data_IF_804441931671
#
_entry.id   IF_804441931671
#
_cell.length_a   1.000
_cell.length_b   1.000
_cell.length_c   1.000
_cell.angle_alpha   90.00
_cell.angle_beta   90.00
_cell.angle_gamma   90.00
#
_symmetry.space_group_name_H-M   'P 1'
#
loop_
_entity.id
_entity.type
_entity.pdbx_description
1 polymer ?
#
# COMPACT_ATOMS: atom_id res chain seq x y z
N UNK A 1 -25.38 -32.63 -20.72
CA UNK A 1 -24.95 -32.24 -19.55
C UNK A 1 -23.98 -31.26 -19.17
N UNK A 2 -24.33 -29.85 -19.09
CA UNK A 2 -23.76 -28.95 -18.88
C UNK A 2 -23.26 -28.86 -17.20
N UNK A 3 -21.95 -29.00 -16.88
CA UNK A 3 -21.04 -29.26 -15.55
C UNK A 3 -21.57 -27.92 -14.68
N UNK A 4 -22.40 -28.16 -13.34
CA UNK A 4 -22.39 -26.88 -12.85
C UNK A 4 -21.31 -25.78 -12.82
N UNK A 5 -21.40 -24.33 -12.74
CA UNK A 5 -20.73 -23.45 -12.62
C UNK A 5 -19.68 -23.77 -11.41
N UNK A 6 -18.44 -23.16 -10.93
CA UNK A 6 -17.08 -24.05 -10.27
C UNK A 6 -17.90 -23.00 -8.49
N UNK A 7 -18.29 -23.96 -7.68
CA UNK A 7 -18.54 -23.14 -6.18
C UNK A 7 -18.01 -21.68 -5.56
N UNK A 8 -18.99 -20.99 -5.35
CA UNK A 8 -19.07 -19.30 -4.87
C UNK A 8 -17.45 -20.15 -4.04
N UNK A 9 -16.02 -19.49 -4.36
CA UNK A 9 -15.26 -19.30 -3.42
C UNK A 9 -15.70 -17.86 -2.16
N UNK A 10 -17.15 -18.33 -1.38
CA UNK A 10 -17.01 -17.99 0.01
C UNK A 10 -15.62 -17.92 0.63
N UNK A 11 -14.96 -16.63 0.72
CA UNK A 11 -14.06 -16.27 1.42
C UNK A 11 -14.44 -15.55 2.57
N UNK A 12 -14.62 -16.64 3.47
CA UNK A 12 -14.82 -17.05 4.72
C UNK A 12 -14.37 -15.33 5.99
N UNK A 13 -14.86 -14.44 6.48
CA UNK A 13 -13.70 -13.12 6.65
C UNK A 13 -13.93 -13.61 7.87
N UNK A 14 -12.11 -13.85 8.02
CA UNK A 14 -11.07 -14.56 9.04
C UNK A 14 -9.90 -14.11 8.66
N UNK A 15 -9.12 -13.65 9.94
CA UNK A 15 -7.74 -13.44 9.74
C UNK A 15 -7.12 -13.91 8.64
N UNK A 16 -7.48 -14.95 8.25
CA UNK A 16 -6.89 -15.69 6.95
C UNK A 16 -7.09 -15.57 5.65
N UNK A 17 -8.33 -14.65 5.57
CA UNK A 17 -8.34 -14.41 4.03
C UNK A 17 -7.46 -13.00 3.61
N UNK A 18 -7.60 -12.00 4.61
CA UNK A 18 -6.79 -10.88 5.05
C UNK A 18 -5.80 -10.95 4.30
N UNK A 19 -4.36 -11.98 5.00
CA UNK A 19 -3.19 -12.42 4.84
C UNK A 19 -3.47 -13.13 3.08
N UNK A 20 -4.54 -13.84 2.48
CA UNK A 20 -4.83 -14.52 1.22
C UNK A 20 -4.87 -12.93 0.07
N UNK A 21 -5.33 -11.90 0.78
CA UNK A 21 -6.05 -10.84 -0.40
C UNK A 21 -4.43 -9.96 -0.25
N UNK A 22 -3.94 -9.89 0.95
CA UNK A 22 -2.49 -9.38 0.90
C UNK A 22 -1.62 -10.09 -0.09
N UNK A 23 -1.20 -11.37 0.28
CA UNK A 23 -0.67 -11.90 -0.50
C UNK A 23 -0.93 -12.08 -2.73
N UNK A 24 -2.14 -12.34 -2.32
CA UNK A 24 -2.32 -12.07 -3.70
C UNK A 24 -2.08 -11.34 -4.38
N UNK A 25 -2.35 -9.90 -3.92
CA UNK A 25 -2.13 -9.14 -3.80
C UNK A 25 -0.30 -8.37 -4.54
N UNK A 26 0.66 -8.49 -3.34
CA UNK A 26 1.51 -9.12 -3.54
C UNK A 26 1.88 -9.67 -4.85
N UNK A 27 1.31 -10.97 -5.37
CA UNK A 27 1.75 -11.90 -6.28
C UNK A 27 1.25 -11.09 -7.51
N UNK A 28 0.12 -10.65 -7.61
CA UNK A 28 -0.56 -9.48 -8.42
C UNK A 28 0.76 -8.27 -8.68
N UNK A 29 1.31 -7.98 -7.94
CA UNK A 29 2.27 -6.80 -8.33
C UNK A 29 3.58 -7.40 -8.77
N UNK A 30 4.46 -8.10 -8.15
CA UNK A 30 5.57 -9.10 -8.41
C UNK A 30 5.00 -9.36 -10.12
N UNK A 31 3.94 -10.25 -10.50
CA UNK A 31 3.68 -11.10 -11.78
C UNK A 31 3.00 -9.52 -13.23
N UNK A 32 2.62 -8.24 -12.64
CA UNK A 32 2.86 -7.35 -13.49
C UNK A 32 3.68 -6.03 -13.48
N UNK A 33 4.78 -5.96 -12.41
CA UNK A 33 5.65 -5.56 -12.77
C UNK A 33 7.13 -5.66 -11.84
N UNK A 34 8.13 -6.21 -13.24
CA UNK A 34 9.26 -6.93 -12.62
C UNK A 34 10.05 -6.17 -11.57
N UNK A 35 10.21 -4.71 -11.24
CA UNK A 35 10.67 -3.94 -10.43
C UNK A 35 9.74 -4.69 -8.99
N UNK A 36 8.90 -4.66 -9.15
CA UNK A 36 7.83 -4.41 -7.70
C UNK A 36 8.73 -4.88 -6.19
N UNK A 37 9.85 -5.46 -6.34
CA UNK A 37 10.33 -6.13 -5.18
C UNK A 37 11.39 -4.92 -4.79
N UNK A 38 11.58 -4.16 -5.69
CA UNK A 38 12.84 -3.02 -5.19
C UNK A 38 12.20 -1.53 -4.74
N UNK A 39 10.65 -1.61 -4.48
CA UNK A 39 9.94 -0.92 -3.94
C UNK A 39 9.19 -1.71 -3.13
N UNK A 40 10.01 -1.76 -1.28
CA UNK A 40 9.36 -2.44 -0.53
C UNK A 40 7.75 -1.28 0.04
N UNK A 41 7.76 -0.24 0.23
CA UNK A 41 7.37 0.83 0.24
C UNK A 41 6.24 0.54 -0.56
N UNK A 42 5.98 0.56 -1.46
CA UNK A 42 4.66 0.52 -2.35
C UNK A 42 4.50 -0.90 -2.90
N UNK A 43 4.84 -2.12 -2.80
CA UNK A 43 4.55 -3.43 -2.74
C UNK A 43 3.85 -3.47 -1.42
N UNK A 44 4.36 -3.14 -0.44
CA UNK A 44 3.07 -3.64 0.81
C UNK A 44 2.25 -2.74 1.14
N UNK A 45 2.51 -1.47 0.88
CA UNK A 45 1.74 -0.18 0.93
C UNK A 45 0.15 -0.47 0.47
N UNK A 46 0.66 -1.07 -1.29
CA UNK A 46 -0.48 -1.17 -1.65
C UNK A 46 -1.26 -2.47 -1.38
N UNK A 47 -0.55 -4.11 -1.04
CA UNK A 47 -1.07 -5.00 -0.98
C UNK A 47 -1.75 -4.66 0.69
N UNK A 48 -1.00 -4.04 1.43
CA UNK A 48 -1.88 -3.87 2.76
C UNK A 48 -3.41 -3.28 2.60
N UNK A 49 -3.51 -2.37 2.03
CA UNK A 49 -4.62 -1.23 1.89
C UNK A 49 -5.48 -1.60 1.10
N UNK A 50 -5.37 -2.69 -0.04
CA UNK A 50 -6.22 -3.27 -1.07
C UNK A 50 -6.93 -4.32 -0.07
N UNK A 51 -6.22 -5.15 0.99
CA UNK A 51 -6.65 -6.58 1.97
C UNK A 51 -7.41 -5.50 2.78
N UNK A 52 -7.93 -4.28 3.18
CA UNK A 52 -9.10 -3.66 3.60
C UNK A 52 -10.39 -4.05 2.69
N UNK A 53 -10.26 -4.19 1.98
CA UNK A 53 -11.37 -4.38 0.56
C UNK A 53 -12.39 -4.89 1.01
N UNK A 54 -13.67 -4.59 1.06
CA UNK A 54 -14.85 -5.55 1.11
C UNK A 54 -15.93 -5.57 -0.03
N UNK A 55 -16.67 -6.50 -0.41
CA UNK A 55 -17.26 -6.29 -1.51
C UNK A 55 -18.47 -5.96 -0.97
N UNK A 56 -19.09 -4.91 -1.99
CA UNK A 56 -20.63 -4.01 -1.81
C UNK A 56 -21.47 -5.37 -2.19
N UNK A 57 -22.73 -4.15 -2.12
CA UNK A 57 -24.02 -5.23 -1.91
C UNK A 57 -24.39 -5.57 -4.15
N UNK A 58 -23.22 -4.82 -4.55
CA UNK A 58 -23.61 -4.65 -6.17
C UNK A 58 -21.98 -5.88 -6.86
N UNK A 59 -21.79 -6.65 -5.44
CA UNK A 59 -20.68 -6.74 -5.77
C UNK A 59 -18.95 -6.39 -6.42
N UNK A 60 -18.96 -5.27 -6.18
CA UNK A 60 -17.87 -4.35 -6.47
C UNK A 60 -16.76 -4.44 -5.44
N UNK A 61 -15.42 -4.77 -5.48
CA UNK A 61 -15.13 -4.23 -4.17
C UNK A 61 -14.46 -2.79 -3.93
N UNK A 62 -14.90 -2.32 -2.99
CA UNK A 62 -14.54 -1.11 -2.36
C UNK A 62 -13.88 -1.11 -1.12
N UNK A 63 -13.09 0.00 -0.62
CA UNK A 63 -11.65 -0.05 0.54
C UNK A 63 -12.60 1.42 1.14
N UNK A 64 -13.33 0.78 2.13
CA UNK A 64 -13.89 2.13 3.18
C UNK A 64 -12.68 2.36 4.01
N UNK A 65 -11.65 2.07 4.25
CA UNK A 65 -10.38 2.60 5.20
C UNK A 65 -9.62 1.72 5.28
N UNK A 66 -8.84 2.16 5.97
CA UNK A 66 -8.02 0.82 6.69
C UNK A 66 -7.94 -0.13 7.24
N UNK A 67 -7.40 -1.40 7.66
CA UNK A 67 -8.16 -2.23 8.26
C UNK A 67 -7.36 -1.87 10.24
N UNK A 68 -8.17 -2.55 10.89
CA UNK A 68 -7.79 -1.92 12.23
C UNK A 68 -6.59 -2.64 12.31
N UNK A 69 -6.10 -3.83 12.19
CA UNK A 69 -4.73 -3.88 12.80
C UNK A 69 -3.18 -2.94 12.26
N UNK A 70 -3.83 -2.60 11.05
CA UNK A 70 -2.90 -1.50 9.78
C UNK A 70 -3.14 -0.33 10.62
N UNK A 71 -4.16 0.50 11.46
CA UNK A 71 -4.18 1.16 12.31
C UNK A 71 -3.53 1.08 13.46
N UNK A 72 -3.67 -0.33 14.27
CA UNK A 72 -3.28 0.00 15.32
C UNK A 72 -1.42 -0.53 15.46
N UNK A 73 -0.97 -0.82 14.42
CA UNK A 73 0.60 -0.85 14.13
C UNK A 73 1.06 0.27 13.75
N UNK A 74 0.10 1.16 13.18
CA UNK A 74 0.59 2.66 12.80
C UNK A 74 0.23 3.41 14.13
N UNK A 75 -0.60 3.63 14.76
CA UNK A 75 -0.84 4.25 15.92
C UNK A 75 0.29 3.83 16.85
N UNK A 76 0.98 2.24 17.42
CA UNK A 76 1.72 2.02 17.86
C UNK A 76 3.37 2.80 17.75
N UNK A 77 3.50 2.65 16.43
CA UNK A 77 4.39 3.65 15.49
C UNK A 77 4.43 4.94 15.71
N UNK A 78 3.68 5.62 15.72
CA UNK A 78 3.21 7.26 15.90
C UNK A 78 3.87 7.25 17.27
N UNK A 79 2.92 6.82 18.14
CA UNK A 79 3.23 7.67 19.30
C UNK A 79 4.42 6.83 20.11
N UNK A 80 5.14 5.82 20.26
CA UNK A 80 6.65 5.19 20.01
C UNK A 80 7.63 5.89 19.76
N UNK A 81 7.50 6.79 18.39
CA UNK A 81 8.76 7.58 17.86
C UNK A 81 9.34 6.41 16.95
N UNK A 82 8.25 5.03 16.30
CA UNK A 82 8.37 4.37 15.37
C UNK A 82 8.49 4.99 14.27
N UNK A 83 7.78 5.47 13.89
CA UNK A 83 7.33 6.32 12.55
C UNK A 83 9.18 6.82 12.32
N UNK A 84 9.08 6.47 10.74
CA UNK A 84 10.38 7.02 10.05
C UNK A 84 9.73 8.33 9.03
N UNK A 85 10.95 8.73 8.70
CA UNK A 85 10.89 10.30 7.97
C UNK A 85 9.71 9.69 6.75
N UNK A 86 8.95 10.24 5.98
CA UNK A 86 8.64 9.96 4.76
C UNK A 86 9.63 9.88 3.71
N UNK A 87 10.70 10.37 3.38
CA UNK A 87 11.38 10.41 2.42
C UNK A 87 12.52 8.74 2.68
N UNK A 88 12.77 8.62 4.08
CA UNK A 88 12.85 7.19 4.22
C UNK A 88 12.56 6.22 4.19
N UNK A 89 11.60 6.29 4.56
CA UNK A 89 10.10 5.06 4.23
C UNK A 89 10.42 4.62 2.69
N UNK A 90 10.08 5.82 1.77
CA UNK A 90 10.26 5.97 0.03
C UNK A 90 11.53 5.09 -0.21
N UNK A 91 12.50 5.52 0.13
CA UNK A 91 13.94 5.15 -0.62
C UNK A 91 14.15 4.08 0.48
N UNK A 92 13.35 2.90 1.57
CA UNK A 92 13.99 2.47 2.19
C UNK A 92 14.45 0.78 1.21
N UNK A 93 15.41 0.59 0.88
CA UNK A 93 16.09 -0.81 0.31
C UNK A 93 15.30 -1.71 1.23
N UNK A 94 14.89 -2.95 0.55
CA UNK A 94 13.80 -4.15 0.91
C UNK A 94 15.08 -4.73 1.97
N UNK A 95 16.35 -4.93 2.18
CA UNK A 95 17.33 -5.76 3.37
C UNK A 95 16.73 -4.61 4.56
N UNK A 96 16.53 -3.44 4.44
CA UNK A 96 16.36 -2.64 5.47
C UNK A 96 14.96 -2.66 5.80
N UNK A 97 14.27 -2.47 4.72
CA UNK A 97 12.49 -2.62 5.13
C UNK A 97 11.78 -4.09 5.69
N UNK A 98 12.67 -5.09 5.54
CA UNK A 98 12.55 -6.13 6.25
C UNK A 98 13.42 -6.61 7.13
N UNK A 99 14.34 -5.80 7.90
CA UNK A 99 15.30 -6.33 8.65
C UNK A 99 15.02 -6.36 10.12
N UNK A 100 13.48 -5.88 10.73
CA UNK A 100 12.99 -5.44 11.91
C UNK A 100 13.52 -4.34 12.62
N UNK A 101 13.98 -3.24 12.15
CA UNK A 101 14.29 -2.00 12.90
C UNK A 101 14.24 -0.26 11.47
N UNK A 102 13.45 -0.28 11.66
CA UNK A 102 12.16 -0.51 12.95
C UNK A 102 11.31 -1.35 12.50
N UNK A 103 10.25 -1.89 13.27
CA UNK A 103 9.76 -3.45 13.23
C UNK A 103 9.01 -3.20 11.84
N UNK A 104 8.74 -4.29 11.17
CA UNK A 104 8.26 -4.43 10.02
C UNK A 104 7.03 -4.15 10.00
N UNK A 105 5.64 -4.89 10.78
CA UNK A 105 4.65 -4.23 11.14
C UNK A 105 4.23 -2.60 11.19
N UNK A 106 5.27 -2.01 11.71
CA UNK A 106 5.39 -0.80 12.12
C UNK A 106 5.51 0.41 10.56
N UNK A 107 6.57 -0.24 9.90
CA UNK A 107 6.59 0.55 8.48
C UNK A 107 5.56 0.03 7.70
N UNK A 108 5.34 -1.46 7.46
CA UNK A 108 4.07 -1.78 6.41
C UNK A 108 2.70 -1.03 7.12
N UNK A 109 2.71 -0.97 8.11
CA UNK A 109 1.64 -0.17 8.08
C UNK A 109 1.67 1.32 7.80
N UNK A 110 3.02 2.13 8.17
CA UNK A 110 3.09 3.76 7.72
C UNK A 110 2.86 3.55 6.09
N UNK A 111 3.57 2.43 5.29
CA UNK A 111 3.41 2.35 3.92
C UNK A 111 1.96 2.28 3.84
N UNK A 112 1.56 1.14 4.50
CA UNK A 112 -0.10 1.40 3.88
C UNK A 112 -1.06 2.65 4.18
N UNK A 113 -0.93 3.29 5.12
CA UNK A 113 -1.55 4.73 5.58
C UNK A 113 -1.28 6.17 4.43
N UNK A 114 0.02 5.71 4.07
CA UNK A 114 0.70 6.61 3.10
C UNK A 114 0.13 6.17 1.75
N UNK A 115 -0.19 4.77 1.20
CA UNK A 115 -1.14 4.69 0.15
C UNK A 115 -2.45 5.21 0.30
N UNK A 116 -2.61 4.70 1.25
CA UNK A 116 -4.15 4.93 1.48
C UNK A 116 -4.73 6.72 1.13
N UNK A 117 -3.91 7.36 2.12
CA UNK A 117 -4.05 8.66 1.54
C UNK A 117 -3.55 9.00 0.84
N UNK A 118 -2.70 8.14 -0.78
CA UNK A 118 -2.24 8.55 -2.33
C UNK A 118 -4.06 8.42 -2.74
N UNK A 119 -4.05 7.03 -2.97
CA UNK A 119 -5.67 7.10 -3.16
C UNK A 119 -6.85 7.53 -3.13
N UNK A 120 -6.72 7.99 -1.47
CA UNK A 120 -8.09 8.64 -1.31
C UNK A 120 -8.17 9.85 -1.69
N UNK A 121 -6.96 10.86 -1.53
CA UNK A 121 -6.83 11.76 -1.39
C UNK A 121 -6.16 12.94 -2.77
N UNK A 122 -5.15 12.11 -3.16
CA UNK A 122 -4.45 11.96 -4.78
C UNK A 122 -4.41 11.47 -5.60
N UNK A 123 -5.59 10.73 -6.33
CA UNK A 123 -6.16 9.79 -6.54
C UNK A 123 -5.22 9.56 -7.98
N UNK A 124 -4.75 10.73 -8.60
CA UNK A 124 -4.08 10.78 -9.74
C UNK A 124 -2.40 10.83 -9.38
N UNK A 125 -2.09 10.96 -8.59
CA UNK A 125 -0.53 11.18 -8.39
C UNK A 125 -0.31 9.45 -7.91
N UNK A 126 -1.41 8.28 -7.42
CA UNK A 126 -1.62 6.98 -7.30
C UNK A 126 -1.76 6.39 -8.70
N UNK A 127 -2.23 7.03 -9.61
CA UNK A 127 -2.73 6.74 -11.22
C UNK A 127 -1.48 6.66 -11.63
N UNK A 128 -0.78 7.69 -11.40
CA UNK A 128 0.44 8.00 -12.35
C UNK A 128 1.98 7.24 -11.86
N UNK A 129 1.64 6.68 -10.57
CA UNK A 129 2.61 5.64 -10.21
C UNK A 129 2.60 4.51 -10.62
N UNK A 130 1.10 3.87 -10.92
CA UNK A 130 0.87 2.35 -11.55
C UNK A 130 0.85 3.04 -13.03
N UNK A 131 0.94 3.45 -13.72
CA UNK A 131 1.42 3.63 -15.60
C UNK A 131 2.77 4.15 -15.38
N UNK A 132 3.60 4.64 -14.81
CA UNK A 132 4.88 4.63 -14.90
C UNK A 132 6.19 3.09 -14.34
N UNK A 133 5.14 2.81 -13.05
CA UNK A 133 5.55 1.24 -13.18
C UNK A 133 5.69 -0.04 -14.28
N UNK A 134 3.82 -0.01 -14.91
CA UNK A 134 3.53 -0.65 -16.06
C UNK A 134 4.41 -0.22 -17.15
N UNK A 135 4.91 1.18 -17.10
CA UNK A 135 5.35 1.72 -18.97
C UNK A 135 6.77 1.38 -18.75
N UNK A 136 7.49 1.33 -17.37
CA UNK A 136 8.90 1.30 -17.59
C UNK A 136 9.41 -0.03 -16.65
N UNK A 137 9.35 -1.34 -17.20
CA UNK A 137 9.89 -2.10 -16.29
C UNK A 137 11.01 -2.34 -15.70
N UNK A 138 11.86 -1.18 -16.05
CA UNK A 138 12.98 -1.48 -15.01
C UNK A 138 13.44 0.34 -14.48
N UNK A 139 12.04 1.23 -14.22
CA UNK A 139 12.01 2.64 -13.72
C UNK A 139 12.88 2.16 -12.29
N UNK A 140 13.71 3.32 -11.86
CA UNK A 140 14.66 3.45 -10.92
C UNK A 140 13.01 4.22 -9.43
N UNK A 141 13.93 3.78 -8.45
CA UNK A 141 12.66 5.00 -7.37
C UNK A 141 12.90 5.96 -7.52
N UNK A 142 14.16 6.73 -7.81
CA UNK A 142 14.17 8.02 -8.02
C UNK A 142 13.45 8.50 -8.81
N UNK A 143 13.31 8.11 -10.26
CA UNK A 143 12.10 8.18 -11.49
C UNK A 143 10.47 8.27 -11.07
N UNK A 144 10.83 7.02 -9.94
CA UNK A 144 9.36 6.87 -9.86
C UNK A 144 8.53 7.69 -8.86
N UNK A 145 9.42 8.04 -7.78
CA UNK A 145 9.14 9.00 -7.01
C UNK A 145 9.26 10.88 -7.37
N UNK A 146 10.25 10.84 -8.73
CA UNK A 146 9.90 11.90 -9.21
C UNK A 146 8.48 12.24 -10.08
N UNK A 147 8.02 11.05 -10.68
CA UNK A 147 6.82 11.19 -11.52
C UNK A 147 5.66 11.92 -10.46
N UNK A 148 5.48 10.64 -8.93
CA UNK A 148 4.13 10.95 -8.14
C UNK A 148 4.79 12.33 -7.69
N UNK A 149 5.93 13.24 -7.14
CA UNK A 149 5.69 14.29 -6.80
C UNK A 149 5.64 15.17 -7.89
N UNK A 150 6.18 15.42 -8.75
CA UNK A 150 5.83 15.94 -10.07
C UNK A 150 4.42 16.44 -10.13
N UNK A 151 3.57 14.94 -10.20
CA UNK A 151 2.06 15.18 -10.20
C UNK A 151 1.49 15.52 -9.25
N UNK A 152 2.13 15.15 -7.73
CA UNK A 152 1.56 15.96 -6.62
C UNK A 152 1.68 17.64 -6.86
N UNK A 153 2.89 18.05 -7.26
CA UNK A 153 3.24 19.78 -7.28
C UNK A 153 3.72 20.07 -6.11
N UNK A 154 4.42 18.86 -5.03
CA UNK A 154 4.51 19.18 -3.80
C UNK A 154 6.12 18.31 -3.46
N UNK A 155 6.87 19.17 -2.63
CA UNK A 155 7.71 18.80 -2.27
C UNK A 155 7.44 17.59 -1.14
N UNK A 156 8.29 16.06 -0.61
CA UNK A 156 8.09 15.50 0.23
C UNK A 156 7.63 16.11 1.72
N UNK A 157 8.43 16.75 1.83
CA UNK A 157 7.67 17.60 2.95
C UNK A 157 6.35 18.14 3.64
N UNK A 158 5.78 18.54 2.82
CA UNK A 158 4.48 19.40 3.01
C UNK A 158 3.32 17.54 2.69
N UNK A 159 3.61 16.93 2.05
CA UNK A 159 3.04 15.60 1.57
C UNK A 159 3.09 14.64 2.61
N UNK A 160 4.32 14.47 3.94
CA UNK A 160 4.35 14.11 4.90
C UNK A 160 3.54 14.64 6.03
N UNK A 161 3.51 16.02 5.83
CA UNK A 161 3.15 16.55 6.90
C UNK A 161 1.30 16.16 6.70
N UNK A 162 0.75 15.97 5.40
CA UNK A 162 -0.79 15.96 4.91
C UNK A 162 -0.90 14.48 4.79
N UNK A 163 -0.33 13.75 4.48
CA UNK A 163 -0.45 12.25 4.83
C UNK A 163 -0.34 11.93 6.69
N UNK A 164 0.37 12.40 7.50
CA UNK A 164 0.38 11.97 8.93
C UNK A 164 -0.96 13.10 9.56
N UNK A 165 -1.27 13.57 8.68
CA UNK A 165 -2.63 14.57 9.37
C UNK A 165 -3.91 13.39 8.74
N UNK A 166 -3.94 12.73 8.14
CA UNK A 166 -4.98 12.26 7.63
C UNK A 166 -5.02 10.81 7.75
N UNK A 167 -3.36 9.96 8.04
CA UNK A 167 -3.52 9.00 8.58
C UNK A 167 -3.91 8.55 10.14
N UNK A 168 -3.41 10.03 10.65
CA UNK A 168 -4.12 10.64 12.48
C UNK A 168 -5.46 10.48 12.76
N UNK A 169 -6.31 10.91 11.83
CA UNK A 169 -7.66 11.30 11.41
C UNK A 169 -8.82 10.07 10.91
N UNK A 170 -8.53 8.69 10.83
CA UNK A 170 -8.51 7.17 10.30
C UNK A 170 -8.89 6.80 11.60
#
# INVERSE_FOLDING_TARGET
>A
FCPSPPRHFMLAVDDDNETAIRFLGQQFMQANYGAANDFPWLLEGWSSWIAGGVFDETGLVSIPGPRQVILDDFNSADSGSGLVALESLLQMPAGTFYSGTPAVPEVVAQAAMFWGWLVTNQPDAAVRVFNEFGANPGISNGDLLGAMFDELGMDVGPVESMYLSWARAQ
#
